data_IF_647028084373
#
_entry.id   IF_647028084373
#
_cell.length_a   1.000
_cell.length_b   1.000
_cell.length_c   1.000
_cell.angle_alpha   90.00
_cell.angle_beta   90.00
_cell.angle_gamma   90.00
#
_symmetry.space_group_name_H-M   'P 1'
#
loop_
_entity.id
_entity.type
_entity.pdbx_description
1 polymer ?
#
# COMPACT_ATOMS: atom_id res chain seq x y z
N UNK A 1 16.83 -40.28 -22.36
CA UNK A 1 16.66 -39.03 -22.10
C UNK A 1 15.46 -38.76 -21.69
N UNK A 2 14.43 -39.11 -21.86
CA UNK A 2 13.01 -38.56 -21.36
C UNK A 2 12.39 -39.59 -20.13
N UNK A 3 12.79 -40.64 -20.15
CA UNK A 3 12.52 -41.57 -18.49
C UNK A 3 13.52 -41.05 -17.32
N UNK A 4 14.84 -40.20 -17.63
CA UNK A 4 15.77 -39.83 -16.63
C UNK A 4 15.67 -38.45 -16.57
N UNK A 5 14.89 -37.66 -16.84
CA UNK A 5 14.11 -36.79 -16.63
C UNK A 5 12.98 -36.75 -15.76
N UNK A 6 11.94 -37.94 -15.97
CA UNK A 6 11.02 -37.81 -15.13
C UNK A 6 11.29 -38.72 -13.96
N UNK A 7 12.26 -39.58 -13.89
CA UNK A 7 13.62 -40.21 -12.82
C UNK A 7 13.78 -39.22 -12.07
N UNK A 8 14.32 -38.00 -12.20
CA UNK A 8 14.80 -36.80 -11.53
C UNK A 8 13.72 -36.10 -11.05
N UNK A 9 12.93 -35.81 -11.84
CA UNK A 9 11.91 -34.94 -11.27
C UNK A 9 10.55 -35.78 -10.00
N UNK A 10 11.05 -36.73 -10.58
CA UNK A 10 9.75 -37.64 -9.15
C UNK A 10 10.80 -37.23 -8.35
N UNK A 11 12.46 -37.79 -8.12
CA UNK A 11 13.12 -37.59 -6.63
C UNK A 11 13.29 -36.59 -6.11
N UNK A 12 13.04 -35.41 -7.25
CA UNK A 12 12.83 -34.05 -6.24
C UNK A 12 11.50 -33.84 -5.93
N UNK A 13 10.09 -33.87 -6.54
CA UNK A 13 9.15 -34.37 -5.84
C UNK A 13 8.81 -35.02 -4.52
N UNK A 14 9.66 -36.45 -4.31
CA UNK A 14 9.69 -36.74 -3.41
C UNK A 14 11.03 -36.19 -1.80
N UNK A 15 11.53 -35.37 -2.19
CA UNK A 15 12.28 -34.44 -1.24
C UNK A 15 11.83 -33.32 -0.74
N UNK A 16 10.52 -32.74 -1.87
CA UNK A 16 9.84 -31.85 -1.27
C UNK A 16 8.79 -31.89 -0.01
N UNK A 17 8.51 -31.06 0.48
CA UNK A 17 8.30 -31.15 2.18
C UNK A 17 7.37 -29.73 2.63
N UNK A 18 6.34 -29.57 3.25
CA UNK A 18 6.51 -28.01 3.88
C UNK A 18 7.21 -27.84 4.86
N UNK A 19 7.83 -26.55 4.31
CA UNK A 19 8.68 -25.74 5.30
C UNK A 19 8.00 -24.72 6.13
N UNK A 20 7.63 -24.90 7.51
CA UNK A 20 7.78 -23.80 8.13
C UNK A 20 8.48 -22.78 8.68
N UNK A 21 8.41 -21.26 7.97
CA UNK A 21 9.63 -20.27 8.39
C UNK A 21 9.57 -20.56 9.96
N UNK A 22 10.93 -19.67 10.65
CA UNK A 22 10.76 -19.39 11.93
C UNK A 22 9.41 -18.03 12.29
N UNK A 23 8.61 -17.88 13.31
CA UNK A 23 8.60 -17.09 13.39
C UNK A 23 8.96 -15.74 13.29
N UNK A 24 8.14 -14.67 13.16
CA UNK A 24 8.67 -13.12 13.00
C UNK A 24 8.53 -12.58 14.12
N UNK A 25 9.41 -12.09 14.35
CA UNK A 25 9.58 -11.12 15.94
C UNK A 25 8.56 -10.17 15.57
N UNK A 26 7.73 -9.78 16.58
CA UNK A 26 6.33 -8.64 16.09
C UNK A 26 5.17 -8.90 14.87
N UNK A 27 5.31 -10.08 14.32
CA UNK A 27 4.31 -10.54 13.72
C UNK A 27 2.72 -10.32 14.34
N UNK A 28 2.85 -9.53 15.54
CA UNK A 28 1.41 -9.53 16.16
C UNK A 28 1.14 -7.73 15.80
N UNK A 29 1.86 -7.51 15.38
CA UNK A 29 2.20 -5.79 15.30
C UNK A 29 1.58 -5.41 13.71
N UNK A 30 1.62 -6.87 13.00
CA UNK A 30 1.46 -6.49 11.66
C UNK A 30 -0.07 -5.99 11.01
N UNK A 31 -0.70 -5.05 10.50
CA UNK A 31 -1.66 -4.68 9.63
C UNK A 31 -2.28 -5.86 9.17
N UNK A 32 -1.63 -6.79 8.67
CA UNK A 32 -2.24 -8.14 8.40
C UNK A 32 -3.07 -8.79 9.32
N UNK A 33 -1.69 -8.60 10.50
CA UNK A 33 -2.51 -9.85 11.42
C UNK A 33 -3.61 -9.42 12.48
N UNK A 34 -3.45 -8.08 12.48
CA UNK A 34 -4.08 -7.18 13.50
C UNK A 34 -5.59 -6.88 12.62
N UNK A 35 -5.74 -6.99 11.37
CA UNK A 35 -6.66 -6.93 10.51
C UNK A 35 -7.68 -5.61 10.81
N UNK A 36 -6.75 -4.94 11.01
CA UNK A 36 -7.63 -3.48 11.09
C UNK A 36 -7.54 -2.50 10.28
N UNK A 37 -7.64 -3.17 8.90
CA UNK A 37 -7.20 -1.89 7.58
C UNK A 37 -8.62 -1.70 6.83
N UNK A 38 -8.88 -0.82 6.66
CA UNK A 38 -10.29 -0.59 6.10
C UNK A 38 -10.60 -0.15 4.38
N UNK A 39 -9.63 -1.77 3.72
CA UNK A 39 -9.91 -2.31 2.96
C UNK A 39 -11.26 -2.74 2.11
N UNK A 40 -12.33 -3.07 2.92
CA UNK A 40 -13.11 -3.60 2.27
C UNK A 40 -14.76 -3.10 2.37
N UNK A 41 -14.68 -1.59 2.89
CA UNK A 41 -15.54 -0.50 2.33
C UNK A 41 -16.70 -1.16 3.45
N UNK A 42 -16.34 -2.14 4.72
CA UNK A 42 -16.86 -2.41 5.63
C UNK A 42 -16.70 -1.65 7.13
N UNK A 43 -15.73 -0.50 7.08
CA UNK A 43 -16.72 0.94 7.78
C UNK A 43 -17.20 1.15 7.50
N UNK A 44 -18.78 1.47 8.07
CA UNK A 44 -19.61 2.58 6.88
C UNK A 44 -18.64 3.54 6.68
N UNK A 45 -19.05 4.14 5.59
CA UNK A 45 -18.21 5.63 5.09
C UNK A 45 -18.91 6.54 6.77
N UNK A 46 -18.40 6.55 7.59
CA UNK A 46 -19.14 7.35 8.61
C UNK A 46 -19.22 8.86 7.90
N UNK A 47 -20.37 9.01 7.68
CA UNK A 47 -20.43 10.10 6.59
C UNK A 47 -19.69 11.29 7.38
N UNK A 48 -18.97 12.19 6.70
CA UNK A 48 -18.05 13.34 6.96
C UNK A 48 -18.80 14.05 7.92
N UNK A 49 -17.82 14.39 9.17
CA UNK A 49 -18.45 14.97 10.30
C UNK A 49 -17.88 16.64 10.11
N UNK A 50 -19.24 16.98 9.08
CA UNK A 50 -18.72 18.24 8.32
C UNK A 50 -19.49 19.40 9.73
N UNK A 51 -18.35 20.22 10.18
CA UNK A 51 -18.35 20.74 11.06
C UNK A 51 -18.24 22.42 10.50
N UNK A 52 -19.95 22.91 9.96
CA UNK A 52 -20.19 24.20 9.18
C UNK A 52 -19.47 25.01 9.90
N UNK A 53 -18.80 26.03 9.39
CA UNK A 53 -18.16 27.17 10.55
C UNK A 53 -19.23 27.88 10.63
N UNK A 54 -19.66 28.73 12.27
CA UNK A 54 -20.63 29.36 12.68
C UNK A 54 -20.48 30.58 11.62
N UNK A 55 -20.20 31.05 11.21
CA UNK A 55 -19.95 32.80 9.96
C UNK A 55 -20.55 32.57 8.83
N UNK A 56 -20.44 31.50 8.73
CA UNK A 56 -20.74 30.42 7.03
C UNK A 56 -22.50 31.42 6.65
N UNK A 57 -22.02 32.24 5.36
CA UNK A 57 -23.30 33.08 4.88
C UNK A 57 -24.00 31.19 4.33
N UNK A 58 -25.30 31.95 4.46
CA UNK A 58 -26.23 30.83 4.65
C UNK A 58 -26.18 29.98 3.05
N UNK A 59 -26.00 30.84 1.87
CA UNK A 59 -26.18 30.23 0.56
C UNK A 59 -24.74 29.50 -0.01
N UNK A 60 -23.56 30.00 1.11
CA UNK A 60 -22.67 29.17 0.96
C UNK A 60 -23.01 28.05 1.30
N UNK A 61 -23.07 27.21 2.34
CA UNK A 61 -23.50 26.36 3.03
C UNK A 61 -23.44 24.73 1.85
N UNK A 62 -24.10 25.25 1.08
CA UNK A 62 -24.22 24.00 -0.03
C UNK A 62 -22.96 23.77 -0.52
N UNK A 63 -22.56 24.64 -1.15
CA UNK A 63 -20.97 24.78 -1.36
C UNK A 63 -19.54 24.06 -0.84
N UNK A 64 -19.90 24.50 0.89
CA UNK A 64 -18.92 23.63 1.98
C UNK A 64 -19.16 21.89 1.54
N UNK A 65 -20.29 22.21 2.02
CA UNK A 65 -20.63 20.59 2.42
C UNK A 65 -19.96 19.80 1.15
N UNK A 66 -20.13 20.42 -0.16
CA UNK A 66 -20.13 19.51 -1.34
C UNK A 66 -18.00 19.41 -1.51
N UNK A 67 -17.71 20.36 -1.32
CA UNK A 67 -16.28 20.49 -1.12
C UNK A 67 -15.59 19.53 0.07
N UNK A 68 -16.49 19.52 1.32
CA UNK A 68 -16.48 18.77 2.21
C UNK A 68 -16.33 17.14 1.83
N UNK A 69 -17.52 16.89 1.13
CA UNK A 69 -17.26 15.41 0.61
C UNK A 69 -15.95 15.03 -0.31
N UNK A 70 -15.77 15.79 -1.34
CA UNK A 70 -14.78 15.68 -1.70
C UNK A 70 -13.26 15.47 -1.29
N UNK A 71 -13.19 16.76 -0.19
CA UNK A 71 -11.78 16.68 0.88
C UNK A 71 -11.69 15.41 1.95
N UNK A 72 -13.21 14.71 1.95
CA UNK A 72 -13.24 13.29 2.66
C UNK A 72 -12.85 12.07 1.83
N UNK A 73 -13.71 12.21 0.86
CA UNK A 73 -13.70 11.06 -0.37
C UNK A 73 -11.63 11.28 -0.61
N UNK A 74 -10.98 12.63 -1.09
CA UNK A 74 -9.52 12.05 -1.09
C UNK A 74 -9.01 11.66 0.53
N UNK A 75 -9.37 12.24 1.26
CA UNK A 75 -8.65 11.56 2.40
C UNK A 75 -8.83 9.91 2.77
N UNK A 76 -10.17 9.46 2.67
CA UNK A 76 -10.28 8.23 2.26
C UNK A 76 -9.49 7.28 1.21
N UNK A 77 -9.25 7.82 -0.03
CA UNK A 77 -8.41 7.48 -0.88
C UNK A 77 -7.20 7.34 -0.55
N UNK A 78 -6.51 8.04 0.19
CA UNK A 78 -5.21 7.89 0.90
C UNK A 78 -5.07 7.09 1.73
N UNK A 79 -5.83 7.28 2.92
CA UNK A 79 -5.59 6.39 3.78
C UNK A 79 -5.65 4.40 3.18
N UNK A 80 -6.64 4.39 2.32
CA UNK A 80 -6.81 3.28 1.74
C UNK A 80 -5.78 3.02 1.09
N UNK A 81 -4.80 3.67 0.72
CA UNK A 81 -3.15 3.65 -0.70
C UNK A 81 -2.03 3.44 0.60
N UNK A 82 -2.33 3.78 1.62
CA UNK A 82 -1.31 4.01 3.04
C UNK A 82 -1.29 2.58 3.19
N UNK A 83 -2.42 2.07 3.62
CA UNK A 83 -2.70 0.57 4.18
C UNK A 83 -2.61 -0.74 2.87
N UNK A 84 -2.99 -0.12 1.92
CA UNK A 84 -2.26 -1.07 0.79
C UNK A 84 -0.80 -1.34 0.84
N UNK A 85 0.30 -0.08 1.20
CA UNK A 85 1.30 0.01 1.04
C UNK A 85 1.88 -0.95 2.20
N UNK A 86 1.40 -0.70 3.45
CA UNK A 86 2.37 -1.33 4.32
C UNK A 86 2.00 -3.00 4.34
N UNK A 87 0.54 -3.25 3.88
CA UNK A 87 0.22 -4.82 3.94
C UNK A 87 1.21 -5.55 2.62
N UNK A 88 1.52 -4.81 1.06
CA UNK A 88 2.22 -4.97 0.30
C UNK A 88 3.26 -5.51 0.92
N UNK A 89 4.25 -4.08 1.87
CA UNK A 89 5.45 -4.49 2.33
C UNK A 89 5.96 -5.94 3.11
N UNK A 90 4.56 -5.52 4.13
CA UNK A 90 4.78 -6.85 5.00
C UNK A 90 4.48 -8.30 4.34
N UNK A 91 3.61 -8.09 3.45
CA UNK A 91 3.62 -9.58 1.97
C UNK A 91 5.09 -10.26 1.64
N UNK A 92 5.63 -8.73 1.23
CA UNK A 92 7.07 -9.15 0.99
C UNK A 92 8.19 -9.46 1.98
N UNK A 93 8.03 -8.92 2.98
CA UNK A 93 8.67 -9.12 3.72
C UNK A 93 8.57 -10.76 4.54
N UNK A 94 7.21 -11.34 4.71
CA UNK A 94 6.72 -12.96 5.18
C UNK A 94 7.62 -13.74 3.63
N UNK A 95 7.34 -13.53 2.25
CA UNK A 95 8.30 -13.78 1.17
C UNK A 95 9.41 -14.16 1.24
N UNK A 96 10.44 -12.87 1.86
CA UNK A 96 11.39 -13.23 1.59
C UNK A 96 12.00 -14.25 2.79
N UNK A 97 11.32 -14.08 3.74
CA UNK A 97 11.51 -14.60 5.28
C UNK A 97 11.35 -16.20 4.77
N UNK A 98 10.78 -17.20 4.34
CA UNK A 98 9.76 -18.06 3.35
C UNK A 98 11.50 -18.86 2.58
N UNK A 99 11.53 -17.65 1.32
CA UNK A 99 12.50 -18.49 0.76
C UNK A 99 13.50 -18.81 1.57
N UNK A 100 14.28 -17.63 2.46
CA UNK A 100 15.21 -18.06 3.69
C UNK A 100 15.12 -19.52 4.04
N UNK A 101 14.33 -19.33 4.51
CA UNK A 101 13.50 -20.70 5.51
C UNK A 101 13.81 -22.23 4.22
N UNK A 102 13.50 -22.15 3.58
CA UNK A 102 13.37 -22.58 1.69
C UNK A 102 14.92 -23.08 1.99
N UNK A 103 15.73 -21.82 1.61
CA UNK A 103 17.17 -22.50 1.21
C UNK A 103 18.23 -22.53 2.54
N UNK A 104 17.56 -22.60 3.94
CA UNK A 104 18.06 -22.94 4.61
C UNK A 104 17.85 -24.73 4.90
N UNK A 105 16.71 -24.99 3.93
CA UNK A 105 16.20 -26.48 4.36
C UNK A 105 17.27 -27.51 2.80
N UNK A 106 18.10 -26.78 2.06
CA UNK A 106 18.22 -26.63 1.29
C UNK A 106 16.87 -27.36 0.00
N UNK A 107 15.78 -26.60 -0.18
CA UNK A 107 14.77 -27.06 -0.81
C UNK A 107 14.67 -25.45 -1.48
N UNK A 108 15.09 -25.49 -3.19
CA UNK A 108 14.94 -24.44 -3.53
C UNK A 108 13.57 -23.90 -3.89
N UNK A 109 12.74 -24.74 -4.57
CA UNK A 109 11.29 -24.51 -4.84
C UNK A 109 10.79 -24.89 -3.40
N UNK A 110 9.49 -24.43 -3.57
CA UNK A 110 7.95 -24.33 -2.71
C UNK A 110 7.71 -25.75 -3.10
N UNK A 111 7.23 -26.68 -1.87
CA UNK A 111 5.99 -27.32 -2.00
C UNK A 111 4.95 -26.94 -2.27
N UNK A 112 4.43 -26.82 -3.38
CA UNK A 112 3.24 -26.36 -3.93
C UNK A 112 2.61 -27.44 -5.32
N UNK A 113 1.39 -27.22 -5.35
CA UNK A 113 0.55 -27.35 -6.65
C UNK A 113 1.29 -27.15 -7.93
N UNK A 114 1.57 -25.71 -7.83
CA UNK A 114 1.96 -25.23 -9.07
C UNK A 114 3.26 -25.68 -9.44
N UNK A 115 4.06 -26.22 -8.64
CA UNK A 115 5.58 -26.68 -8.87
C UNK A 115 5.56 -27.94 -9.05
N UNK A 116 4.69 -28.73 -8.51
CA UNK A 116 4.21 -30.17 -9.36
C UNK A 116 3.97 -30.18 -10.94
N UNK A 117 2.61 -29.17 -10.85
CA UNK A 117 2.22 -28.92 -12.17
C UNK A 117 2.97 -28.86 -12.97
N UNK A 118 3.86 -27.43 -12.69
CA UNK A 118 5.16 -26.81 -13.72
C UNK A 118 6.11 -28.36 -14.16
N UNK A 119 6.24 -29.10 -13.47
CA UNK A 119 7.38 -29.82 -13.62
C UNK A 119 6.69 -31.43 -14.41
N UNK A 120 5.12 -31.48 -14.36
CA UNK A 120 4.90 -32.23 -14.95
C UNK A 120 4.50 -31.86 -16.98
N UNK A 121 4.79 -30.50 -17.05
CA UNK A 121 5.14 -29.89 -18.58
C UNK A 121 6.25 -30.44 -19.13
N UNK A 122 5.65 -31.07 -20.15
CA UNK A 122 7.16 -31.58 -20.84
C UNK A 122 8.17 -30.88 -21.43
N UNK A 123 7.77 -29.61 -21.45
CA UNK A 123 8.95 -28.77 -22.28
C UNK A 123 9.81 -28.00 -21.24
N UNK A 124 9.44 -28.05 -19.84
CA UNK A 124 10.47 -27.25 -19.04
C UNK A 124 11.72 -28.01 -19.06
N UNK A 125 13.15 -27.30 -19.05
CA UNK A 125 14.35 -27.98 -19.13
C UNK A 125 14.67 -27.90 -17.88
N UNK A 126 15.12 -28.88 -17.46
CA UNK A 126 15.42 -28.83 -16.02
C UNK A 126 16.65 -28.64 -16.00
N UNK A 127 17.13 -27.11 -15.63
CA UNK A 127 17.81 -26.32 -15.35
C UNK A 127 18.97 -26.75 -14.34
N UNK A 128 19.88 -27.05 -14.49
CA UNK A 128 20.87 -27.46 -13.02
C UNK A 128 20.76 -26.19 -12.42
N UNK A 129 19.70 -26.37 -10.98
CA UNK A 129 19.37 -25.50 -10.46
C UNK A 129 20.84 -24.82 -10.00
N UNK A 130 20.68 -23.45 -10.03
CA UNK A 130 21.82 -23.05 -9.67
C UNK A 130 21.67 -23.26 -8.30
N UNK A 131 22.54 -24.45 -7.31
CA UNK A 131 22.41 -23.92 -5.93
C UNK A 131 23.52 -23.06 -5.36
N UNK A 132 22.02 -22.03 -5.00
CA UNK A 132 22.07 -20.67 -4.62
C UNK A 132 22.40 -21.28 -2.84
N UNK A 133 23.43 -21.33 -2.51
CA UNK A 133 23.36 -21.89 -1.42
C UNK A 133 22.72 -20.86 -0.33
N UNK A 134 22.07 -20.82 0.46
CA UNK A 134 21.61 -20.21 1.69
C UNK A 134 22.68 -19.26 2.47
N UNK A 135 23.05 -18.10 1.85
CA UNK A 135 24.21 -16.94 2.53
C UNK A 135 23.29 -16.01 3.44
N UNK A 136 23.53 -15.93 4.96
CA UNK A 136 23.21 -15.12 5.48
C UNK A 136 23.39 -13.50 5.11
N UNK A 137 24.42 -12.97 4.63
CA UNK A 137 25.07 -12.16 3.51
C UNK A 137 23.85 -11.89 2.88
N UNK A 138 23.37 -12.78 1.82
CA UNK A 138 22.51 -12.76 0.56
C UNK A 138 21.20 -12.03 1.18
N UNK A 139 20.71 -12.85 2.25
CA UNK A 139 19.59 -12.78 3.26
C UNK A 139 19.32 -10.89 3.61
N UNK A 140 20.31 -10.86 4.22
CA UNK A 140 20.21 -9.44 4.66
C UNK A 140 20.10 -8.76 3.55
N UNK A 141 21.00 -8.58 2.78
CA UNK A 141 21.36 -7.80 1.82
C UNK A 141 19.92 -7.99 0.87
N UNK A 142 19.10 -8.67 0.68
CA UNK A 142 17.39 -8.33 0.45
C UNK A 142 16.84 -7.78 1.30
N UNK A 143 16.52 -8.06 2.31
CA UNK A 143 15.46 -7.55 3.17
C UNK A 143 16.14 -5.81 3.17
N UNK A 144 17.59 -5.36 3.29
CA UNK A 144 17.52 -3.71 2.75
C UNK A 144 17.12 -3.39 1.38
N UNK A 145 17.24 -4.48 -0.05
CA UNK A 145 17.05 -4.15 -1.15
C UNK A 145 15.50 -3.62 -0.99
N UNK A 146 14.63 -4.54 -0.42
CA UNK A 146 13.45 -4.20 -0.14
C UNK A 146 13.11 -2.80 0.56
N UNK A 147 13.69 -2.76 2.17
CA UNK A 147 13.20 -1.78 2.55
C UNK A 147 13.46 -0.26 1.82
N UNK A 148 14.83 -0.36 1.08
CA UNK A 148 15.15 0.77 0.09
C UNK A 148 13.86 0.95 -1.09
N UNK A 149 13.64 -0.14 -1.42
CA UNK A 149 12.35 0.05 -2.15
C UNK A 149 11.68 0.44 -2.01
N UNK A 150 10.38 -0.05 -0.77
CA UNK A 150 9.42 0.42 -0.20
C UNK A 150 9.74 1.80 0.36
N UNK A 151 10.74 2.55 0.79
CA UNK A 151 10.68 3.84 0.82
C UNK A 151 10.82 4.52 -0.01
N UNK A 152 11.32 4.25 -1.19
CA UNK A 152 11.40 4.71 -2.50
C UNK A 152 9.45 5.25 -2.92
N UNK A 153 9.22 3.60 -3.05
CA UNK A 153 7.61 3.79 -3.48
C UNK A 153 6.41 4.62 -2.32
N UNK A 154 6.75 4.45 -0.79
CA UNK A 154 6.68 5.40 0.03
C UNK A 154 6.95 7.03 -0.40
N UNK A 155 7.53 7.92 -0.53
CA UNK A 155 8.29 8.60 -0.61
C UNK A 155 7.66 9.55 -1.83
N UNK A 156 7.45 8.41 -3.18
CA UNK A 156 6.67 8.73 -4.19
C UNK A 156 5.41 9.06 -4.28
N UNK A 157 4.33 8.21 -3.13
CA UNK A 157 3.61 8.32 -3.27
C UNK A 157 3.23 9.46 -2.17
N UNK A 158 4.06 9.84 -0.84
CA UNK A 158 3.52 11.10 -0.04
C UNK A 158 3.89 12.21 -1.19
N UNK A 159 4.44 12.58 -2.25
CA UNK A 159 4.30 13.64 -3.00
C UNK A 159 3.36 13.41 -3.92
N UNK A 160 3.12 12.03 -4.43
CA UNK A 160 1.79 12.24 -4.82
C UNK A 160 0.44 12.87 -4.11
N UNK A 161 0.46 12.15 -3.19
CA UNK A 161 -0.69 12.97 -2.06
C UNK A 161 -0.52 14.13 -1.55
N UNK A 162 0.39 14.91 -1.70
CA UNK A 162 0.44 16.59 -1.78
C UNK A 162 -0.06 17.19 -2.79
N UNK A 163 0.56 16.77 -4.18
CA UNK A 163 0.22 17.27 -4.94
C UNK A 163 -1.19 17.38 -5.48
N UNK A 164 -1.70 16.26 -5.47
CA UNK A 164 -3.44 15.70 -5.09
C UNK A 164 -4.19 16.60 -4.12
N UNK A 165 -3.61 16.60 -3.12
CA UNK A 165 -4.22 17.86 -2.26
C UNK A 165 -4.08 19.26 -2.39
N UNK A 166 -3.17 19.47 -2.76
CA UNK A 166 -2.80 21.05 -3.21
C UNK A 166 -3.46 21.56 -4.47
N UNK A 167 -3.69 20.24 -5.30
CA UNK A 167 -4.49 20.67 -6.58
C UNK A 167 -6.18 20.85 -6.01
N UNK A 168 -6.34 19.86 -5.59
CA UNK A 168 -7.93 19.69 -4.89
C UNK A 168 -8.22 21.25 -4.36
N UNK A 169 -7.15 21.84 -3.09
CA UNK A 169 -7.45 23.06 -2.37
C UNK A 169 -7.83 24.17 -3.55
N UNK A 170 -6.68 23.89 -4.32
CA UNK A 170 -6.75 25.04 -5.45
C UNK A 170 -8.13 25.06 -6.18
N UNK A 171 -8.74 24.04 -6.78
CA UNK A 171 -9.24 24.32 -7.24
C UNK A 171 -10.80 24.37 -6.23
N UNK A 172 -10.87 24.41 -5.15
CA UNK A 172 -11.58 24.41 -4.19
C UNK A 172 -11.91 26.04 -4.01
N UNK A 173 -10.39 26.85 -3.80
CA UNK A 173 -10.36 27.78 -3.16
C UNK A 173 -11.12 28.87 -4.53
N UNK A 174 -10.91 28.38 -6.15
CA UNK A 174 -11.31 28.86 -7.17
C UNK A 174 -12.65 29.04 -7.23
N UNK A 175 -13.64 27.76 -7.21
CA UNK A 175 -14.93 27.45 -7.13
C UNK A 175 -15.70 28.51 -6.12
N UNK A 176 -15.03 28.75 -5.01
CA UNK A 176 -15.31 29.11 -4.00
C UNK A 176 -15.42 30.98 -4.04
N UNK A 177 -14.27 31.26 -4.80
CA UNK A 177 -13.96 32.61 -5.40
C UNK A 177 -15.25 32.82 -6.34
N UNK A 178 -15.36 32.10 -6.96
CA UNK A 178 -16.56 31.84 -8.59
C UNK A 178 -18.51 32.42 -8.02
N UNK A 179 -18.32 31.44 -6.64
CA UNK A 179 -19.41 30.60 -6.10
C UNK A 179 -19.74 32.38 -5.10
N UNK A 180 -18.69 33.31 -4.40
CA UNK A 180 -19.31 34.68 -3.90
C UNK A 180 -19.43 35.31 -4.48
N UNK A 181 -18.77 35.63 -6.13
CA UNK A 181 -19.40 36.09 -7.23
C UNK A 181 -20.66 36.09 -7.34
N UNK A 182 -20.96 35.00 -7.97
CA UNK A 182 -22.35 34.47 -8.18
C UNK A 182 -23.45 34.39 -7.68
N UNK A 183 -23.34 34.43 -6.04
CA UNK A 183 -24.11 35.04 -5.21
C UNK A 183 -24.07 36.39 -4.91
N UNK A 184 -23.24 37.69 -5.12
CA UNK A 184 -23.26 38.94 -5.10
C UNK A 184 -22.75 39.22 -3.79
N UNK A 185 -21.62 38.28 -3.31
CA UNK A 185 -21.25 38.11 -1.58
C UNK A 185 -20.24 39.28 -1.43
N UNK A 186 -19.37 39.71 -2.77
CA UNK A 186 -18.38 40.11 -3.32
C UNK A 186 -18.52 41.09 -4.88
N UNK A 187 -17.95 41.70 -4.71
CA UNK A 187 -17.65 42.99 -6.17
C UNK A 187 -16.57 41.28 -7.05
N UNK A 188 -17.56 41.34 -8.55
CA UNK A 188 -17.08 40.98 -9.60
C UNK A 188 -16.07 40.84 -9.99
N UNK A 189 -15.17 42.32 -9.64
CA UNK A 189 -13.98 42.99 -10.05
C UNK A 189 -12.89 42.43 -8.84
N UNK A 190 -13.21 42.36 -7.88
CA UNK A 190 -12.51 41.70 -6.37
C UNK A 190 -11.89 40.47 -6.91
N UNK A 191 -10.83 40.50 -6.17
CA UNK A 191 -10.01 39.20 -5.68
C UNK A 191 -10.82 38.78 -4.53
N UNK A 192 -11.80 37.90 -4.02
CA UNK A 192 -12.25 37.98 -2.95
C UNK A 192 -11.06 37.26 -1.93
N UNK A 193 -10.87 37.26 -0.59
CA UNK A 193 -9.78 36.86 0.42
C UNK A 193 -10.53 35.78 0.60
N UNK A 194 -9.98 34.77 0.91
CA UNK A 194 -10.48 33.75 1.46
C UNK A 194 -10.56 32.75 2.68
N UNK A 195 -10.67 32.76 3.71
CA UNK A 195 -10.55 32.08 5.13
C UNK A 195 -10.06 30.75 4.50
N UNK A 196 -9.00 30.73 5.30
CA UNK A 196 -8.71 29.17 5.60
C UNK A 196 -9.63 27.91 5.85
N UNK A 197 -10.50 28.63 6.78
CA UNK A 197 -11.18 27.82 7.53
C UNK A 197 -12.81 27.19 6.38
N UNK A 198 -12.80 28.13 5.45
CA UNK A 198 -13.83 28.20 4.61
C UNK A 198 -13.74 27.17 3.36
N UNK A 199 -12.13 27.06 3.29
CA UNK A 199 -11.62 25.77 2.61
C UNK A 199 -10.50 25.27 3.00
N UNK A 200 -10.58 24.44 4.00
CA UNK A 200 -9.17 23.69 4.24
C UNK A 200 -8.56 22.82 3.30
N UNK A 201 -7.13 23.19 3.73
CA UNK A 201 -6.39 21.96 2.72
C UNK A 201 -6.36 20.47 3.71
N UNK A 202 -6.59 19.58 2.75
CA UNK A 202 -6.62 17.84 2.89
C UNK A 202 -5.20 17.91 3.80
N UNK A 203 -5.08 17.66 5.04
CA UNK A 203 -3.36 17.11 5.59
C UNK A 203 -3.06 15.91 4.76
N UNK A 204 -1.79 15.91 4.62
CA UNK A 204 -1.26 14.75 4.31
C UNK A 204 0.02 14.14 5.06
N UNK A 205 -0.20 13.33 6.46
CA UNK A 205 0.35 13.37 7.39
C UNK A 205 1.52 11.93 6.84
N UNK A 206 2.78 12.06 7.20
CA UNK A 206 3.82 11.17 6.98
C UNK A 206 3.88 10.32 8.32
N UNK A 207 3.10 10.62 9.15
CA UNK A 207 2.91 9.48 10.60
C UNK A 207 2.71 8.21 10.23
N UNK A 208 2.62 7.20 9.63
CA UNK A 208 2.41 6.41 9.78
C UNK A 208 3.47 5.33 9.17
N UNK A 209 4.27 4.45 10.49
CA UNK A 209 4.76 4.04 10.46
C UNK A 209 4.82 2.88 9.64
N UNK A 210 5.41 2.66 8.49
CA UNK A 210 5.58 1.00 8.00
C UNK A 210 6.95 0.20 9.56
N UNK A 211 5.91 -1.19 9.31
CA UNK A 211 6.63 -1.85 10.23
C UNK A 211 8.22 -2.11 9.60
N UNK A 212 8.89 -1.14 10.57
CA UNK A 212 10.46 -1.75 11.00
C UNK A 212 11.40 -3.38 10.88
N UNK A 213 11.59 -3.35 9.75
CA UNK A 213 12.50 -5.04 9.64
C UNK A 213 12.89 -5.46 10.90
N UNK A 214 12.55 -5.46 12.15
CA UNK A 214 12.76 -5.98 13.29
C UNK A 214 13.80 -7.60 13.38
N UNK A 215 14.89 -7.68 13.56
CA UNK A 215 15.71 -9.11 13.54
C UNK A 215 15.81 -9.39 15.10
#
# INVERSE_FOLDING_TARGET
>A
MYIDLRKQIQQRHNSLHPIEPRPLKGLEDYLMNRRTYSLQGKTPLEPPNIIIPPLLPAPMKETFVEQEKERHRLKLKHIVEKEKLVLSKEQEILRVHCKAAQMQANQPQPFSVCTILKDEEVYNPVTPEHEERYNNRSFFKELKDLDDKWDKIKEAMIIRHTNESESLHAVQKMDWGWKLKELALCDYKATPEIEELHVPMVDVSDEYTTPSIKN
#
